data_IF_023316673783
#
_entry.id   IF_023316673783
#
_cell.length_a   1.000
_cell.length_b   1.000
_cell.length_c   1.000
_cell.angle_alpha   90.00
_cell.angle_beta   90.00
_cell.angle_gamma   90.00
#
_symmetry.space_group_name_H-M   'P 1'
#
loop_
_entity.id
_entity.type
_entity.pdbx_description
1 polymer ?
#
# COMPACT_ATOMS: atom_id res chain seq x y z
N UNK A 1 5.12 12.83 4.14
CA UNK A 1 6.01 13.38 4.67
C UNK A 1 7.50 12.60 4.30
N UNK A 2 7.73 11.94 3.19
CA UNK A 2 9.35 11.65 2.52
C UNK A 2 10.52 12.58 3.25
N UNK A 3 11.37 12.08 4.49
CA UNK A 3 12.04 12.64 5.07
C UNK A 3 13.51 11.96 4.23
N UNK A 4 13.87 13.56 3.00
CA UNK A 4 15.42 13.89 2.21
C UNK A 4 16.41 12.89 3.38
N UNK A 5 16.81 11.89 3.06
CA UNK A 5 18.00 11.05 3.57
C UNK A 5 19.36 11.91 3.01
N UNK A 6 19.69 12.89 3.98
CA UNK A 6 20.97 13.33 3.35
C UNK A 6 22.44 12.51 2.46
N UNK A 7 22.52 12.14 1.48
CA UNK A 7 23.70 11.66 0.83
C UNK A 7 24.54 12.59 0.25
N UNK A 8 26.21 11.99 0.71
CA UNK A 8 27.05 13.10 0.31
C UNK A 8 27.65 11.80 -1.03
N UNK A 9 28.00 12.30 -2.37
CA UNK A 9 28.09 11.81 -3.44
C UNK A 9 29.58 12.10 -3.80
N UNK A 10 30.68 11.20 -3.88
CA UNK A 10 31.87 11.74 -4.72
C UNK A 10 31.74 11.32 -6.02
N UNK A 11 31.91 12.10 -7.15
CA UNK A 11 32.00 12.08 -8.06
C UNK A 11 33.38 11.12 -8.20
N UNK A 12 33.64 10.01 -8.83
CA UNK A 12 34.28 9.08 -9.90
C UNK A 12 34.93 9.28 -10.68
N UNK A 13 36.20 9.11 -11.36
CA UNK A 13 37.11 9.32 -12.66
C UNK A 13 36.39 9.00 -13.40
N UNK A 14 35.44 7.66 -13.76
CA UNK A 14 34.65 6.97 -15.10
C UNK A 14 33.23 7.63 -15.09
N UNK A 15 33.09 9.01 -14.55
CA UNK A 15 31.50 9.56 -14.15
C UNK A 15 32.23 10.99 -15.25
N UNK A 16 33.11 11.26 -15.21
CA UNK A 16 33.73 12.75 -15.27
C UNK A 16 33.14 13.21 -16.27
N UNK A 17 32.82 12.71 -17.71
CA UNK A 17 32.38 12.71 -19.05
C UNK A 17 30.17 13.22 -19.09
N UNK A 18 30.47 11.86 -18.18
CA UNK A 18 28.99 11.70 -18.23
C UNK A 18 28.32 13.14 -16.98
N UNK A 19 28.88 13.54 -15.84
CA UNK A 19 28.92 14.55 -15.16
C UNK A 19 28.26 15.71 -16.03
N UNK A 20 29.38 16.18 -16.78
CA UNK A 20 29.59 17.31 -17.53
C UNK A 20 28.40 17.16 -18.70
N UNK A 21 28.09 16.33 -19.47
CA UNK A 21 27.00 16.27 -20.43
C UNK A 21 25.71 16.59 -19.62
N UNK A 22 25.37 15.91 -18.38
CA UNK A 22 24.57 16.05 -17.27
C UNK A 22 24.50 17.84 -16.97
N UNK A 23 25.60 17.93 -16.30
CA UNK A 23 25.00 19.38 -16.35
C UNK A 23 25.07 20.19 -17.33
N UNK A 24 25.66 20.32 -18.50
CA UNK A 24 25.75 21.39 -19.75
C UNK A 24 23.94 21.29 -20.05
N UNK A 25 22.92 20.22 -20.34
CA UNK A 25 21.75 20.07 -20.32
C UNK A 25 20.75 20.51 -19.13
N UNK A 26 21.51 20.48 -18.00
CA UNK A 26 20.76 21.38 -16.86
C UNK A 26 21.12 22.75 -16.84
N UNK A 27 22.18 23.23 -16.98
CA UNK A 27 22.40 24.79 -17.41
C UNK A 27 21.64 25.15 -18.78
N UNK A 28 21.45 24.62 -19.37
CA UNK A 28 21.21 25.12 -20.52
C UNK A 28 19.16 24.99 -20.61
N UNK A 29 18.77 24.02 -20.10
CA UNK A 29 17.23 23.80 -19.84
C UNK A 29 17.07 25.15 -18.80
N UNK A 30 17.74 25.48 -17.63
CA UNK A 30 17.87 26.52 -16.92
C UNK A 30 17.52 27.96 -17.69
N UNK A 31 18.85 28.24 -18.23
CA UNK A 31 18.50 29.46 -19.48
C UNK A 31 17.39 29.70 -20.16
N UNK A 32 17.19 28.54 -20.69
CA UNK A 32 15.62 28.90 -21.27
C UNK A 32 14.62 29.22 -20.71
N UNK A 33 14.47 27.86 -19.67
CA UNK A 33 13.12 28.29 -18.84
C UNK A 33 12.49 28.68 -17.63
N UNK A 34 13.97 29.10 -17.07
CA UNK A 34 14.44 30.22 -15.76
C UNK A 34 13.95 29.15 -14.43
N UNK A 35 13.64 27.32 -14.80
CA UNK A 35 13.62 26.41 -13.83
C UNK A 35 14.83 25.30 -14.21
N UNK A 36 14.43 24.46 -12.68
CA UNK A 36 14.87 23.18 -13.11
C UNK A 36 14.22 22.12 -13.81
N UNK A 37 14.42 21.32 -14.72
CA UNK A 37 13.91 20.06 -15.22
C UNK A 37 13.58 19.27 -14.31
N UNK A 38 12.24 19.09 -14.29
CA UNK A 38 11.47 18.02 -13.50
C UNK A 38 12.02 16.77 -13.95
N UNK A 39 12.14 16.09 -12.56
CA UNK A 39 12.61 14.59 -12.97
C UNK A 39 11.63 14.26 -13.89
N UNK A 40 11.87 13.26 -15.20
CA UNK A 40 11.26 12.66 -15.99
C UNK A 40 11.58 11.05 -16.02
N UNK A 41 11.27 9.96 -15.91
CA UNK A 41 11.30 8.34 -15.88
C UNK A 41 11.20 7.84 -17.14
N UNK A 42 11.73 7.45 -17.78
CA UNK A 42 11.77 6.82 -18.88
C UNK A 42 12.39 5.02 -19.14
N UNK A 43 11.25 4.44 -19.88
CA UNK A 43 11.45 3.00 -20.17
C UNK A 43 12.58 3.66 -21.23
N UNK A 44 13.62 2.70 -21.37
CA UNK A 44 14.67 2.83 -22.24
C UNK A 44 14.36 0.84 -23.08
N UNK A 45 13.89 1.30 -24.81
CA UNK A 45 14.17 -0.47 -25.27
C UNK A 45 15.34 -0.39 -25.81
N UNK A 46 15.74 -1.42 -26.42
CA UNK A 46 16.53 -2.02 -26.83
C UNK A 46 17.64 -1.26 -27.49
N UNK A 47 17.17 -0.49 -28.61
CA UNK A 47 17.69 0.54 -29.72
C UNK A 47 17.96 2.34 -28.77
N UNK A 48 18.97 2.83 -29.12
CA UNK A 48 19.18 4.53 -28.92
C UNK A 48 18.37 5.10 -28.49
N UNK A 49 17.27 5.09 -29.46
CA UNK A 49 16.31 6.43 -29.66
C UNK A 49 14.98 5.39 -29.13
N UNK A 50 14.87 4.53 -28.42
CA UNK A 50 13.44 3.93 -28.25
C UNK A 50 13.30 4.07 -27.00
N UNK A 51 12.32 5.26 -26.48
CA UNK A 51 12.41 5.85 -25.03
C UNK A 51 10.80 5.94 -24.85
N UNK A 52 10.40 5.60 -23.94
CA UNK A 52 8.96 5.98 -23.64
C UNK A 52 8.86 6.33 -21.90
N UNK A 53 8.15 7.83 -22.16
CA UNK A 53 7.91 8.45 -20.89
C UNK A 53 7.32 7.50 -19.69
N UNK A 54 7.53 6.83 -18.48
CA UNK A 54 6.56 6.45 -17.48
C UNK A 54 5.66 7.55 -16.88
N UNK A 55 4.46 7.25 -16.59
CA UNK A 55 3.81 7.59 -16.38
C UNK A 55 3.99 7.56 -14.18
N UNK A 56 3.56 8.39 -13.80
CA UNK A 56 3.56 8.61 -12.10
C UNK A 56 3.52 6.69 -11.21
N UNK A 57 2.20 6.93 -12.04
CA UNK A 57 1.80 5.59 -11.60
C UNK A 57 2.37 4.08 -11.49
N UNK A 58 3.31 4.38 -12.96
CA UNK A 58 4.04 2.92 -13.10
C UNK A 58 5.28 3.32 -11.73
N UNK A 59 6.31 4.68 -12.41
CA UNK A 59 6.84 4.86 -11.19
C UNK A 59 6.53 4.86 -9.97
N UNK A 60 5.70 4.76 -8.88
CA UNK A 60 4.89 4.61 -7.72
C UNK A 60 5.00 2.96 -7.78
N UNK A 61 4.79 2.64 -8.60
CA UNK A 61 5.24 0.65 -8.96
C UNK A 61 6.30 0.04 -8.38
N UNK A 62 7.21 0.91 -8.95
CA UNK A 62 8.52 0.35 -9.14
C UNK A 62 9.53 0.77 -8.07
N UNK A 63 8.94 2.06 -7.15
CA UNK A 63 9.35 2.36 -6.05
C UNK A 63 9.32 1.36 -4.78
N UNK A 64 8.07 1.03 -5.09
CA UNK A 64 7.60 0.40 -3.54
C UNK A 64 7.71 -1.03 -4.17
N UNK A 65 7.84 -1.78 -5.60
CA UNK A 65 8.91 -3.11 -5.83
C UNK A 65 9.79 -3.40 -5.56
N UNK A 66 10.61 -2.12 -5.55
CA UNK A 66 11.89 -2.09 -4.73
C UNK A 66 12.30 -1.84 -3.43
N UNK A 67 11.32 -1.49 -2.48
CA UNK A 67 12.07 -0.93 -1.57
C UNK A 67 10.99 -2.76 -0.90
N UNK A 68 10.46 -3.34 -1.41
CA UNK A 68 10.21 -4.60 -1.14
C UNK A 68 10.84 -6.03 -0.94
N UNK A 69 11.71 -5.59 -2.46
CA UNK A 69 12.87 -7.00 -2.81
C UNK A 69 14.00 -6.12 -2.41
N UNK A 70 14.81 -4.92 -1.78
CA UNK A 70 15.59 -4.79 -0.71
C UNK A 70 15.49 -4.95 0.09
N UNK A 71 13.97 -5.71 1.24
CA UNK A 71 13.84 -6.32 2.49
C UNK A 71 13.79 -7.75 2.55
N UNK A 72 14.18 -8.30 1.01
CA UNK A 72 13.92 -9.59 0.65
C UNK A 72 12.59 -10.30 0.42
N UNK A 73 11.68 -9.30 0.22
CA UNK A 73 10.48 -9.93 0.01
C UNK A 73 9.92 -10.09 -1.22
N UNK A 74 9.41 -11.27 -1.55
CA UNK A 74 9.05 -11.49 -3.20
C UNK A 74 7.99 -10.68 -3.85
N UNK A 75 7.94 -10.19 -4.90
CA UNK A 75 7.10 -9.10 -5.06
C UNK A 75 6.01 -9.95 -5.97
N UNK A 76 4.53 -10.15 -6.14
CA UNK A 76 3.70 -10.40 -7.11
C UNK A 76 2.79 -9.38 -7.58
N UNK A 77 2.66 -9.17 -9.57
CA UNK A 77 1.74 -8.33 -10.11
C UNK A 77 0.45 -9.10 -10.72
N UNK A 78 -0.63 -8.80 -10.33
CA UNK A 78 -1.99 -9.66 -10.32
C UNK A 78 -2.68 -8.67 -11.09
N UNK A 79 -3.52 -9.49 -11.96
CA UNK A 79 -4.50 -8.12 -12.37
C UNK A 79 -5.92 -8.42 -11.73
N UNK A 80 -6.85 -7.58 -11.00
CA UNK A 80 -7.56 -7.49 -10.19
C UNK A 80 -8.71 -8.69 -10.76
N UNK A 81 -8.84 -9.20 -12.22
CA UNK A 81 -10.06 -9.48 -12.82
C UNK A 81 -9.77 -11.15 -12.74
N UNK A 82 -8.13 -11.38 -11.67
CA UNK A 82 -8.18 -12.66 -11.60
C UNK A 82 -8.93 -13.48 -10.56
N UNK A 83 -9.67 -14.66 -10.87
CA UNK A 83 -9.91 -15.15 -9.52
C UNK A 83 -9.17 -15.83 -8.59
N UNK A 84 -9.18 -15.66 -7.14
CA UNK A 84 -8.62 -16.48 -6.34
C UNK A 84 -9.23 -16.85 -5.67
N UNK A 85 -8.76 -18.41 -4.51
CA UNK A 85 -9.28 -19.02 -4.12
C UNK A 85 -9.80 -18.03 -2.63
N UNK A 86 -10.79 -19.26 -1.73
CA UNK A 86 -10.95 -18.53 -0.65
C UNK A 86 -10.17 -18.38 0.31
N UNK A 87 -8.73 -19.56 0.61
CA UNK A 87 -7.74 -19.36 1.12
C UNK A 87 -6.57 -17.71 0.57
N UNK A 88 -6.23 -18.18 -0.58
CA UNK A 88 -5.96 -16.41 -1.21
C UNK A 88 -6.28 -15.03 -0.54
N UNK A 89 -7.49 -15.41 -0.82
CA UNK A 89 -8.81 -14.27 -0.43
C UNK A 89 -8.32 -13.60 0.91
N UNK A 90 -8.43 -14.78 2.11
CA UNK A 90 -8.09 -14.89 3.37
C UNK A 90 -6.76 -13.85 3.75
N UNK A 91 -5.83 -14.53 2.97
CA UNK A 91 -3.98 -14.02 2.97
C UNK A 91 -4.11 -12.66 2.51
N UNK A 92 -4.86 -11.83 1.65
CA UNK A 92 -5.47 -10.76 1.43
C UNK A 92 -5.80 -10.02 2.31
N UNK A 93 -6.89 -10.37 2.91
CA UNK A 93 -7.82 -9.97 4.01
C UNK A 93 -7.11 -9.92 4.94
N UNK A 94 -5.88 -10.66 5.43
CA UNK A 94 -5.39 -10.55 6.92
C UNK A 94 -6.16 -11.34 7.95
N UNK A 95 -7.41 -12.53 7.29
CA UNK A 95 -8.14 -12.74 8.53
C UNK A 95 -8.04 -14.14 8.13
N UNK A 96 -8.90 -15.30 8.90
CA UNK A 96 -9.00 -16.86 9.06
C UNK A 96 -10.01 -16.84 7.67
N UNK A 97 -9.63 -18.57 7.00
CA UNK A 97 -10.35 -18.92 6.13
C UNK A 97 -11.77 -18.85 6.45
N UNK A 98 -12.04 -19.30 7.06
CA UNK A 98 -13.68 -19.84 7.64
C UNK A 98 -14.57 -18.19 7.98
N UNK A 99 -13.71 -17.07 8.46
CA UNK A 99 -13.88 -16.10 8.07
C UNK A 99 -14.68 -15.37 6.95
N UNK A 100 -13.62 -15.72 5.62
CA UNK A 100 -13.87 -15.50 4.34
C UNK A 100 -15.00 -16.15 3.78
N UNK A 101 -15.37 -17.85 4.38
CA UNK A 101 -16.32 -18.82 3.71
C UNK A 101 -17.48 -17.96 4.18
N UNK A 102 -17.75 -17.39 5.66
CA UNK A 102 -18.73 -16.81 6.15
C UNK A 102 -19.24 -15.29 5.70
N UNK A 103 -18.62 -14.83 5.12
CA UNK A 103 -18.42 -13.83 3.97
C UNK A 103 -19.56 -14.11 3.06
N UNK A 104 -18.59 -14.55 2.32
CA UNK A 104 -19.15 -15.25 1.09
C UNK A 104 -20.74 -15.60 1.58
N UNK A 105 -21.32 -16.77 2.27
CA UNK A 105 -22.35 -17.62 2.61
C UNK A 105 -23.49 -16.40 3.11
N UNK A 106 -23.01 -15.11 3.70
CA UNK A 106 -23.57 -13.72 3.53
C UNK A 106 -23.85 -12.69 2.95
N UNK A 107 -23.32 -13.05 1.18
CA UNK A 107 -23.01 -12.34 0.33
C UNK A 107 -22.21 -11.17 0.60
N UNK A 108 -21.82 -10.75 1.66
CA UNK A 108 -20.44 -9.31 1.84
C UNK A 108 -19.64 -9.81 0.77
N UNK A 109 -19.08 -10.96 0.58
CA UNK A 109 -18.11 -11.11 -0.34
C UNK A 109 -18.69 -11.80 -1.95
N UNK A 110 -18.95 -11.78 -3.06
CA UNK A 110 -19.44 -11.78 -4.01
C UNK A 110 -18.55 -13.38 -4.58
N UNK A 111 -19.25 -14.03 -5.00
CA UNK A 111 -17.96 -15.77 -5.13
C UNK A 111 -19.00 -16.44 -6.45
N UNK A 112 -18.24 -17.06 -7.35
CA UNK A 112 -18.79 -17.63 -8.04
C UNK A 112 -18.31 -19.51 -8.05
N UNK A 113 -19.35 -20.61 -8.10
CA UNK A 113 -18.75 -21.75 -8.44
C UNK A 113 -17.89 -22.64 -9.87
N UNK A 114 -16.92 -22.50 -9.34
CA UNK A 114 -16.04 -23.24 -10.78
C UNK A 114 -15.86 -24.88 -10.35
N UNK A 115 -16.79 -25.17 -10.42
CA UNK A 115 -16.43 -27.14 -10.08
C UNK A 115 -17.27 -27.54 -8.71
N UNK A 116 -16.12 -27.67 -8.25
CA UNK A 116 -16.14 -28.15 -6.36
C UNK A 116 -15.89 -26.84 -5.44
N UNK A 117 -14.59 -26.07 -6.53
CA UNK A 117 -14.66 -24.86 -5.53
C UNK A 117 -14.95 -23.34 -5.57
N UNK A 118 -15.54 -22.46 -4.97
CA UNK A 118 -15.61 -21.24 -4.84
C UNK A 118 -14.29 -20.54 -5.37
N UNK A 119 -14.66 -19.51 -6.29
CA UNK A 119 -13.53 -18.14 -6.76
C UNK A 119 -14.47 -17.07 -6.35
N UNK A 120 -12.96 -16.05 -6.03
CA UNK A 120 -13.59 -14.68 -5.98
C UNK A 120 -12.80 -13.65 -6.78
N UNK A 121 -13.62 -13.08 -7.22
CA UNK A 121 -12.66 -11.55 -7.97
C UNK A 121 -11.75 -11.20 -7.13
N UNK A 122 -10.54 -10.92 -7.46
CA UNK A 122 -9.61 -10.42 -7.05
C UNK A 122 -10.21 -8.80 -6.49
N UNK A 123 -10.42 -8.06 -7.29
CA UNK A 123 -11.29 -6.54 -7.31
C UNK A 123 -12.05 -7.05 -6.65
N UNK A 124 -13.08 -7.76 -6.03
CA UNK A 124 -14.16 -7.85 -4.88
C UNK A 124 -13.20 -8.18 -3.74
N UNK A 125 -12.57 -8.34 -3.74
CA UNK A 125 -11.64 -8.64 -2.13
C UNK A 125 -10.89 -7.01 -1.73
N UNK A 126 -10.22 -6.64 -2.79
CA UNK A 126 -9.54 -5.28 -2.66
C UNK A 126 -10.76 -4.39 -1.98
N UNK A 127 -11.89 -4.53 -3.07
CA UNK A 127 -12.90 -3.48 -2.88
C UNK A 127 -13.86 -3.73 -1.48
N UNK A 128 -13.58 -4.61 -0.98
CA UNK A 128 -14.16 -5.37 0.54
C UNK A 128 -13.40 -4.52 1.43
N UNK A 129 -12.01 -4.91 0.96
CA UNK A 129 -10.86 -4.80 2.12
C UNK A 129 -10.83 -3.38 2.06
N UNK A 130 -10.89 -2.33 1.21
CA UNK A 130 -10.67 -0.67 1.26
C UNK A 130 -12.25 0.07 1.68
N UNK A 131 -13.60 -0.93 2.20
CA UNK A 131 -14.55 -0.26 2.52
C UNK A 131 -14.38 -0.52 4.29
N UNK A 132 -13.40 -1.93 4.76
CA UNK A 132 -13.56 -2.10 6.05
C UNK A 132 -12.43 -1.12 6.28
N UNK A 133 -11.21 -0.41 6.01
CA UNK A 133 -10.53 0.28 6.12
C UNK A 133 -11.26 1.87 6.29
N UNK A 134 -11.86 2.17 5.04
CA UNK A 134 -12.83 3.81 5.57
C UNK A 134 -13.46 3.41 6.70
N UNK A 135 -14.00 2.49 6.84
CA UNK A 135 -14.85 2.10 8.08
C UNK A 135 -14.30 2.06 9.24
N UNK A 136 -13.13 1.39 9.10
CA UNK A 136 -12.19 1.26 10.43
C UNK A 136 -11.60 2.86 10.70
N UNK A 137 -11.30 3.61 9.60
CA UNK A 137 -11.27 4.70 10.32
C UNK A 137 -12.04 6.07 10.41
N UNK A 138 -13.18 5.71 9.82
CA UNK A 138 -14.38 6.70 10.23
C UNK A 138 -14.71 6.61 11.64
N UNK A 139 -14.28 5.04 12.18
CA UNK A 139 -14.39 4.78 13.91
C UNK A 139 -13.43 5.40 14.32
N UNK A 140 -12.51 5.36 14.16
CA UNK A 140 -11.27 6.18 14.70
C UNK A 140 -11.43 7.43 15.17
N UNK A 141 -12.24 8.23 13.73
CA UNK A 141 -12.34 10.00 13.81
C UNK A 141 -13.69 10.44 14.75
N UNK A 142 -14.39 8.89 14.93
CA UNK A 142 -16.10 9.00 15.63
C UNK A 142 -15.30 9.46 17.10
N UNK A 143 -14.55 8.36 17.43
CA UNK A 143 -14.07 8.54 18.74
C UNK A 143 -12.98 9.45 19.23
N UNK A 144 -12.53 9.62 17.98
CA UNK A 144 -11.26 11.64 18.44
C UNK A 144 -12.38 12.35 18.81
N UNK A 145 -13.01 12.56 20.14
CA UNK A 145 -12.88 13.34 20.98
C UNK A 145 -11.47 14.17 21.27
N UNK A 146 -11.16 15.66 20.82
CA UNK A 146 -9.99 15.59 21.09
C UNK A 146 -10.00 16.22 22.68
N UNK A 147 -11.21 16.40 23.47
CA UNK A 147 -10.97 17.14 24.41
C UNK A 147 -11.29 15.99 25.54
N UNK A 148 -11.72 14.62 24.81
CA UNK A 148 -11.85 13.30 26.01
C UNK A 148 -10.98 13.32 26.91
N UNK A 149 -11.34 13.54 28.35
CA UNK A 149 -10.66 13.61 29.49
C UNK A 149 -9.70 12.13 29.65
N UNK A 150 -9.01 11.76 29.65
CA UNK A 150 -8.31 10.40 30.19
C UNK A 150 -8.41 10.04 31.54
N UNK A 151 -9.56 8.95 30.96
CA UNK A 151 -9.83 8.29 32.53
C UNK A 151 -9.10 7.91 33.42
N UNK A 152 -9.33 8.09 34.77
CA UNK A 152 -8.09 7.82 35.64
C UNK A 152 -8.24 6.18 35.87
N UNK A 153 -7.45 6.03 36.66
CA UNK A 153 -7.07 4.50 36.96
C UNK A 153 -8.24 3.76 37.79
N UNK A 154 -9.01 4.36 38.31
CA UNK A 154 -10.07 3.63 39.36
C UNK A 154 -11.07 3.56 38.12
N UNK A 155 -11.86 4.47 37.37
CA UNK A 155 -12.31 4.28 35.53
C UNK A 155 -11.77 2.60 35.23
N UNK A 156 -10.78 2.27 34.83
CA UNK A 156 -10.61 1.33 34.05
C UNK A 156 -10.47 0.00 35.32
N UNK A 157 -10.40 0.39 36.41
CA UNK A 157 -10.55 -0.90 37.75
C UNK A 157 -12.05 -1.08 37.72
N UNK A 158 -12.86 -0.15 37.84
CA UNK A 158 -14.54 -0.47 37.59
C UNK A 158 -14.80 -0.95 36.71
N UNK A 159 -14.41 -0.39 35.20
CA UNK A 159 -14.75 -1.62 34.08
C UNK A 159 -14.82 -2.86 33.86
N UNK A 160 -13.02 -2.93 34.65
CA UNK A 160 -12.90 -4.23 34.45
C UNK A 160 -13.81 -5.41 35.81
N UNK A 161 -14.00 -4.89 36.63
CA UNK A 161 -14.52 -5.32 37.55
C UNK A 161 -16.09 -5.60 37.10
N UNK A 162 -16.71 -4.88 36.65
CA UNK A 162 -17.86 -4.80 35.85
C UNK A 162 -18.24 -5.71 34.84
N UNK A 163 -17.17 -6.11 33.96
CA UNK A 163 -16.99 -6.54 32.85
C UNK A 163 -16.71 -8.44 33.51
N UNK A 164 -16.30 -8.44 34.64
CA UNK A 164 -15.92 -9.55 35.06
C UNK A 164 -17.43 -10.26 35.83
N UNK A 165 -18.25 -9.51 36.34
CA UNK A 165 -19.50 -9.64 37.17
C UNK A 165 -20.25 -10.06 36.06
N UNK A 166 -20.69 -9.14 34.86
CA UNK A 166 -21.19 -9.87 33.64
C UNK A 166 -20.95 -11.03 32.63
N UNK A 167 -19.58 -11.66 33.31
CA UNK A 167 -19.21 -13.01 32.69
C UNK A 167 -19.41 -13.96 33.63
N UNK A 168 -19.63 -13.37 34.81
CA UNK A 168 -20.57 -14.68 36.04
C UNK A 168 -22.17 -15.05 36.09
N UNK A 169 -22.85 -13.67 35.43
CA UNK A 169 -23.71 -13.85 35.22
C UNK A 169 -24.44 -14.58 34.20
N UNK A 170 -23.27 -14.76 32.81
CA UNK A 170 -23.66 -15.44 31.87
C UNK A 170 -22.97 -16.95 31.76
N UNK A 171 -22.76 -17.42 32.56
CA UNK A 171 -22.19 -18.95 32.99
C UNK A 171 -22.89 -19.60 34.12
#
# INVERSE_FOLDING_TARGET
MNAASNHTYFPSEDSAEGIREVASFVDNYRNHTGANPAPQFFLSGPNEHQQVALPQEIYDVLVTAVDALQRGMAVTIRPDSERVTTQQAADILGVSRPTVVRLVDSGALPAEKIGRHRRILLADVLAHQSLRRIGQLDAIVATSDRDAEIPDAEFFKSARKASAAARRERA
#
